data_IF_382951916073
#
_entry.id   IF_382951916073
#
_cell.length_a   1.000
_cell.length_b   1.000
_cell.length_c   1.000
_cell.angle_alpha   90.00
_cell.angle_beta   90.00
_cell.angle_gamma   90.00
#
_symmetry.space_group_name_H-M   'P 1'
#
loop_
_entity.id
_entity.type
_entity.pdbx_description
1 polymer ?
#
# COMPACT_ATOMS: atom_id res chain seq x y z
N UNK A 1 9.04 6.30 26.18
CA UNK A 1 7.82 7.28 25.23
C UNK A 1 8.54 7.78 24.03
N UNK A 2 9.66 8.47 24.62
CA UNK A 2 10.04 9.48 23.28
C UNK A 2 11.07 8.29 22.03
N UNK A 3 10.77 7.03 22.15
CA UNK A 3 11.25 6.39 20.81
C UNK A 3 10.13 5.75 20.41
N UNK A 4 8.85 5.50 20.95
CA UNK A 4 7.32 5.11 20.59
C UNK A 4 7.24 6.17 19.50
N UNK A 5 7.39 8.00 19.78
CA UNK A 5 6.78 8.73 19.41
C UNK A 5 7.81 9.01 18.16
N UNK A 6 9.12 9.05 18.32
CA UNK A 6 9.56 8.51 17.23
C UNK A 6 9.37 7.81 15.29
N UNK A 7 8.99 6.53 16.15
CA UNK A 7 8.58 5.53 15.71
C UNK A 7 7.05 5.61 14.81
N UNK A 8 6.54 6.37 15.52
CA UNK A 8 5.24 7.07 14.68
C UNK A 8 5.40 7.93 13.82
N UNK A 9 6.20 8.63 13.96
CA UNK A 9 6.35 9.80 13.26
C UNK A 9 7.13 9.13 12.52
N UNK A 10 8.21 8.05 12.14
CA UNK A 10 8.72 8.04 10.81
C UNK A 10 7.60 6.72 10.31
N UNK A 11 6.77 6.42 10.84
CA UNK A 11 5.56 5.11 10.06
C UNK A 11 4.45 6.67 9.59
N UNK A 12 4.29 7.31 9.80
CA UNK A 12 3.34 8.74 9.10
C UNK A 12 4.54 9.31 8.14
N UNK A 13 5.55 9.68 8.50
CA UNK A 13 6.47 9.99 6.90
C UNK A 13 6.86 8.60 6.28
N UNK A 14 7.12 7.66 6.36
CA UNK A 14 6.53 6.51 5.42
C UNK A 14 5.60 6.04 4.85
N UNK A 15 4.05 6.63 5.41
CA UNK A 15 3.32 6.19 4.25
C UNK A 15 3.04 7.50 3.74
N UNK A 16 3.59 8.82 3.96
CA UNK A 16 3.17 9.92 2.62
C UNK A 16 4.10 9.38 1.33
N UNK A 17 4.93 8.26 1.11
CA UNK A 17 5.52 7.76 0.00
C UNK A 17 3.98 6.63 -0.56
N UNK A 18 3.19 6.48 -0.04
CA UNK A 18 2.14 5.54 -0.82
C UNK A 18 1.35 6.43 -1.53
N UNK A 19 1.05 7.48 -1.46
CA UNK A 19 -0.13 8.29 -2.66
C UNK A 19 0.98 8.57 -3.97
N UNK A 20 2.21 8.59 -3.95
CA UNK A 20 3.47 8.48 -4.74
C UNK A 20 3.86 7.52 -5.86
N UNK A 21 3.81 6.20 -4.39
CA UNK A 21 3.67 5.08 -5.62
C UNK A 21 2.37 4.53 -6.30
N UNK A 22 1.43 5.09 -5.86
CA UNK A 22 0.32 4.62 -6.26
C UNK A 22 0.05 5.47 -7.33
N UNK A 23 0.13 6.63 -7.33
CA UNK A 23 0.26 7.43 -8.77
C UNK A 23 1.56 7.23 -10.08
N UNK A 24 2.60 6.82 -9.35
CA UNK A 24 3.81 6.63 -10.68
C UNK A 24 3.64 5.02 -10.60
N UNK A 25 2.73 4.47 -10.05
CA UNK A 25 2.10 2.78 -10.72
C UNK A 25 1.46 3.25 -11.49
N UNK A 26 -0.12 3.98 -11.51
CA UNK A 26 -0.71 4.06 -12.05
C UNK A 26 -0.28 4.64 -13.71
N UNK A 27 0.45 5.57 -13.70
CA UNK A 27 0.61 6.17 -15.24
C UNK A 27 1.98 4.94 -15.88
N UNK A 28 2.82 4.24 -15.15
CA UNK A 28 3.34 3.16 -15.78
C UNK A 28 2.39 2.14 -15.99
N UNK A 29 0.96 2.00 -15.31
CA UNK A 29 0.51 1.13 -16.07
C UNK A 29 -0.81 0.94 -17.14
N UNK A 30 -0.59 2.42 -17.26
CA UNK A 30 -1.17 3.03 -18.49
C UNK A 30 -0.17 2.98 -19.74
N UNK A 31 0.71 3.13 -19.80
CA UNK A 31 1.98 3.47 -20.53
C UNK A 31 2.24 2.01 -20.88
N UNK A 32 2.21 0.94 -20.13
CA UNK A 32 2.26 -0.58 -20.30
C UNK A 32 1.53 -0.97 -21.04
N UNK A 33 0.24 -0.30 -21.05
CA UNK A 33 -1.09 -1.11 -21.49
C UNK A 33 -1.79 -1.56 -20.47
N UNK A 34 -1.66 -2.41 -19.40
CA UNK A 34 -1.85 -3.25 -18.67
C UNK A 34 -1.68 -2.92 -17.08
N UNK A 35 -2.14 -3.06 -16.22
CA UNK A 35 -1.86 -2.78 -14.41
C UNK A 35 -1.09 -4.11 -14.05
N UNK A 36 -1.39 -5.07 -14.19
CA UNK A 36 -0.14 -6.39 -14.11
C UNK A 36 1.53 -6.17 -14.71
N UNK A 37 1.48 -5.31 -15.77
CA UNK A 37 2.82 -4.96 -16.28
C UNK A 37 3.59 -3.94 -15.59
N UNK A 38 2.66 -3.31 -14.72
CA UNK A 38 3.28 -1.94 -13.67
C UNK A 38 3.38 -2.64 -12.24
N UNK A 39 2.68 -3.61 -12.61
CA UNK A 39 2.68 -3.98 -10.57
C UNK A 39 4.39 -4.85 -10.37
N UNK A 40 4.46 -5.97 -12.06
CA UNK A 40 5.67 -6.46 -12.59
C UNK A 40 6.55 -5.95 -12.63
N UNK A 41 6.75 -5.06 -13.33
CA UNK A 41 7.67 -3.77 -12.96
C UNK A 41 7.97 -2.85 -11.58
N UNK A 42 6.71 -2.45 -11.11
CA UNK A 42 7.21 -1.93 -10.10
C UNK A 42 8.07 -2.58 -8.87
N UNK A 43 7.99 -3.51 -8.58
CA UNK A 43 8.45 -4.66 -7.71
C UNK A 43 9.51 -5.56 -8.38
N UNK A 44 10.11 -5.30 -9.50
CA UNK A 44 11.56 -5.57 -10.06
C UNK A 44 12.61 -4.48 -10.06
N UNK A 45 11.83 -2.81 -10.04
CA UNK A 45 12.85 -1.39 -9.70
C UNK A 45 12.65 -1.77 -8.23
N UNK A 46 11.97 -2.17 -7.52
CA UNK A 46 11.99 -2.17 -6.23
C UNK A 46 13.12 -3.21 -5.34
N UNK A 47 12.92 -4.59 -6.22
CA UNK A 47 14.18 -5.52 -6.33
C UNK A 47 15.56 -5.46 -5.94
N UNK A 48 15.84 -4.56 -7.35
CA UNK A 48 16.67 -4.10 -7.40
C UNK A 48 17.38 -2.78 -6.70
N UNK A 49 16.48 -1.57 -6.72
CA UNK A 49 17.14 -0.82 -5.39
C UNK A 49 16.97 -0.98 -4.13
N UNK A 50 16.35 -2.73 -3.42
CA UNK A 50 16.98 -2.91 -2.44
C UNK A 50 18.11 -3.20 -2.24
N UNK A 51 19.24 -3.74 -2.94
CA UNK A 51 20.22 -4.67 -3.17
C UNK A 51 21.23 -3.47 -2.62
N UNK A 52 21.61 -2.27 -3.00
CA UNK A 52 22.47 -1.25 -2.20
C UNK A 52 22.72 -0.90 -0.73
N UNK A 53 20.87 -0.80 -0.51
CA UNK A 53 20.75 -0.52 0.91
C UNK A 53 21.31 -1.57 1.78
N UNK A 54 21.21 -2.79 1.12
CA UNK A 54 21.63 -4.31 1.65
C UNK A 54 23.03 -4.05 1.71
N UNK A 55 24.00 -3.83 0.98
CA UNK A 55 25.13 -3.79 0.66
C UNK A 55 25.40 -2.57 1.60
N UNK A 56 24.69 -1.46 2.02
CA UNK A 56 25.31 -0.49 2.72
C UNK A 56 25.33 -0.47 4.22
N UNK A 57 24.24 -1.41 4.51
CA UNK A 57 24.03 -2.20 5.60
C UNK A 57 24.59 -3.55 6.19
N UNK A 58 25.32 -3.84 5.54
CA UNK A 58 26.51 -5.04 5.10
C UNK A 58 26.05 -6.42 5.66
N UNK A 59 24.51 -6.70 5.03
CA UNK A 59 23.39 -7.66 5.50
C UNK A 59 24.42 -9.37 5.51
N UNK A 60 24.38 -10.06 6.56
CA UNK A 60 25.12 -11.28 5.72
C UNK A 60 23.81 -11.86 4.60
N UNK A 61 24.72 -13.22 3.98
CA UNK A 61 24.19 -14.03 2.85
C UNK A 61 22.67 -14.46 3.98
N UNK A 62 21.60 -14.45 3.01
CA UNK A 62 20.70 -15.01 3.75
C UNK A 62 20.32 -16.49 3.69
N UNK A 63 19.81 -16.69 5.02
CA UNK A 63 19.74 -18.19 5.29
C UNK A 63 18.56 -18.84 4.56
N UNK A 64 18.56 -19.07 3.07
CA UNK A 64 17.44 -19.25 2.09
C UNK A 64 17.41 -20.84 2.24
N UNK A 65 17.87 -21.94 2.48
CA UNK A 65 17.15 -23.02 3.62
C UNK A 65 16.68 -22.93 4.29
N UNK A 66 16.70 -21.98 5.17
CA UNK A 66 15.55 -22.06 6.72
C UNK A 66 14.15 -21.42 6.15
N UNK A 67 14.31 -20.38 4.97
CA UNK A 67 12.91 -20.12 4.44
C UNK A 67 12.07 -21.35 4.16
N UNK A 68 13.24 -22.28 3.16
CA UNK A 68 12.38 -22.62 2.34
C UNK A 68 11.85 -24.16 3.35
N UNK A 69 12.39 -24.06 4.33
CA UNK A 69 11.73 -25.09 5.61
C UNK A 69 11.01 -24.77 6.47
N UNK A 70 10.87 -22.85 6.43
CA UNK A 70 9.88 -22.20 7.22
C UNK A 70 8.16 -23.06 6.82
N UNK A 71 7.35 -22.20 7.61
CA UNK A 71 5.97 -22.42 7.15
C UNK A 71 5.15 -21.57 5.98
N UNK A 72 4.25 -22.52 5.35
CA UNK A 72 4.09 -22.56 3.82
C UNK A 72 3.53 -20.52 4.17
N UNK A 73 3.06 -20.06 5.43
CA UNK A 73 2.14 -19.05 5.21
C UNK A 73 3.58 -17.64 4.88
N UNK A 74 4.44 -18.53 5.31
CA UNK A 74 5.67 -16.90 4.57
C UNK A 74 5.59 -16.31 3.38
N UNK A 75 5.41 -17.62 2.68
CA UNK A 75 4.55 -16.64 0.74
C UNK A 75 3.76 -15.72 0.90
N UNK A 76 2.24 -15.95 1.65
CA UNK A 76 1.48 -15.33 1.44
C UNK A 76 1.86 -13.80 1.56
N UNK A 77 3.31 -13.50 2.08
CA UNK A 77 3.14 -11.82 2.26
C UNK A 77 3.33 -11.38 0.77
N UNK A 78 4.56 -12.08 -0.20
CA UNK A 78 4.60 -11.86 -1.59
C UNK A 78 3.31 -11.73 -2.26
N UNK A 79 2.08 -12.42 -2.51
CA UNK A 79 1.10 -12.77 -3.00
C UNK A 79 0.16 -11.63 -2.77
N UNK A 80 -0.27 -11.40 -1.21
CA UNK A 80 -0.71 -10.49 -0.82
C UNK A 80 -0.07 -9.35 -1.41
N UNK A 81 1.02 -8.77 -1.58
CA UNK A 81 2.14 -7.87 -2.12
C UNK A 81 1.65 -7.37 -3.73
N UNK A 82 1.64 -8.51 -4.63
CA UNK A 82 1.26 -8.60 -5.45
C UNK A 82 -0.02 -8.01 -5.96
N UNK A 83 -1.69 -8.65 -4.83
CA UNK A 83 -2.86 -8.22 -4.64
C UNK A 83 -3.06 -6.81 -4.63
N UNK A 84 -2.13 -6.26 -3.81
CA UNK A 84 -2.27 -5.22 -2.82
C UNK A 84 -1.98 -4.00 -3.89
N UNK A 85 -0.64 -4.53 -4.43
CA UNK A 85 -0.35 -3.12 -5.45
C UNK A 85 -1.24 -3.35 -7.22
N UNK A 86 -1.46 -4.06 -7.21
CA UNK A 86 -1.90 -4.75 -8.19
C UNK A 86 -3.93 -4.03 -7.76
N UNK A 87 -4.26 -4.14 -6.91
CA UNK A 87 -5.23 -3.42 -6.73
C UNK A 87 -5.31 -2.07 -6.49
N UNK A 88 -4.08 -1.73 -5.17
CA UNK A 88 -3.95 0.07 -6.36
C UNK A 88 -4.18 0.70 -6.89
N UNK A 89 -3.43 -0.10 -8.27
CA UNK A 89 -3.17 0.24 -9.74
C UNK A 89 -4.80 0.25 -10.44
N UNK A 90 -5.68 -0.91 -10.00
CA UNK A 90 -7.14 -0.50 -10.11
C UNK A 90 -8.67 0.26 -9.69
N UNK A 91 -7.99 0.59 -8.70
CA UNK A 91 -8.62 1.29 -7.53
C UNK A 91 -9.15 2.60 -7.56
N UNK A 92 -7.34 2.80 -6.94
CA UNK A 92 -7.02 4.19 -6.83
C UNK A 92 -7.72 5.16 -7.76
N UNK A 93 -6.94 5.32 -8.90
CA UNK A 93 -7.79 6.16 -10.01
C UNK A 93 -9.31 6.13 -10.14
N UNK A 94 -9.77 5.14 -10.03
CA UNK A 94 -11.65 5.04 -9.77
C UNK A 94 -12.17 5.90 -8.15
N UNK A 95 -11.68 5.24 -7.27
CA UNK A 95 -11.90 6.04 -6.18
C UNK A 95 -11.44 7.53 -5.58
N UNK A 96 -10.53 7.72 -6.20
CA UNK A 96 -9.73 8.71 -5.67
C UNK A 96 -8.65 8.51 -4.17
N UNK A 97 -7.12 9.39 -4.59
CA UNK A 97 -5.89 8.53 -3.81
C UNK A 97 -6.50 8.35 -2.13
N UNK A 98 -6.91 9.94 -1.44
CA UNK A 98 -7.47 9.64 -0.26
C UNK A 98 -8.65 8.56 0.09
N UNK A 99 -9.76 8.32 -0.65
CA UNK A 99 -10.67 7.30 -0.21
C UNK A 99 -10.21 5.85 0.07
N UNK A 100 -9.26 5.58 -1.44
CA UNK A 100 -8.32 4.57 -1.52
C UNK A 100 -7.88 3.71 -0.21
N UNK A 101 -6.75 4.90 0.47
CA UNK A 101 -6.04 4.96 1.36
C UNK A 101 -6.89 4.59 2.74
N UNK A 102 -7.97 5.50 2.64
CA UNK A 102 -8.59 5.33 4.31
C UNK A 102 -9.16 3.95 3.63
N UNK A 103 -9.90 3.43 3.30
CA UNK A 103 -10.04 2.08 3.18
C UNK A 103 -9.54 1.12 2.71
N UNK A 104 -7.83 1.21 2.29
CA UNK A 104 -6.52 -0.20 2.34
C UNK A 104 -6.81 0.31 4.41
N UNK A 105 -6.35 1.21 4.86
CA UNK A 105 -6.50 1.30 6.43
C UNK A 105 -7.28 1.01 7.32
N UNK A 106 -8.80 1.01 6.95
CA UNK A 106 -9.59 0.40 7.17
C UNK A 106 -9.66 -1.58 7.28
N UNK A 107 -9.04 -1.77 6.37
CA UNK A 107 -9.24 -2.99 5.62
C UNK A 107 -7.94 -3.62 6.31
N UNK A 108 -6.53 -3.05 6.51
CA UNK A 108 -5.31 -3.38 7.40
C UNK A 108 -5.87 -3.73 9.08
N UNK A 109 -6.41 -2.51 9.49
CA UNK A 109 -6.88 -2.50 10.97
C UNK A 109 -8.34 -3.45 11.36
N UNK A 110 -9.21 -3.91 10.07
CA UNK A 110 -10.09 -4.98 10.43
C UNK A 110 -9.35 -6.78 10.55
N UNK A 111 -8.25 -6.93 9.36
CA UNK A 111 -7.64 -7.75 9.71
C UNK A 111 -6.59 -7.79 10.74
N UNK A 112 -5.59 -7.01 10.82
CA UNK A 112 -5.11 -7.11 12.10
C UNK A 112 -5.49 -7.36 13.58
N UNK A 113 -7.07 -6.75 13.53
CA UNK A 113 -8.05 -7.53 14.91
C UNK A 113 -8.03 -9.09 14.82
N UNK A 114 -8.59 -9.57 13.70
CA UNK A 114 -8.58 -11.01 13.12
C UNK A 114 -7.03 -12.00 13.84
N UNK A 115 -6.36 -11.48 13.22
CA UNK A 115 -4.76 -12.11 13.23
C UNK A 115 -4.30 -12.20 14.68
N UNK A 116 -4.44 -11.11 15.22
CA UNK A 116 -4.26 -10.88 16.83
C UNK A 116 -4.64 -11.49 17.65
N UNK A 117 -6.71 -11.84 17.24
CA UNK A 117 -7.14 -12.37 18.38
C UNK A 117 -6.87 -13.75 17.88
N UNK A 118 -7.21 -14.15 16.69
CA UNK A 118 -6.42 -15.63 16.61
C UNK A 118 -5.11 -16.01 16.75
N UNK A 119 -4.04 -15.50 16.98
CA UNK A 119 -2.60 -15.48 16.61
C UNK A 119 -2.24 -15.97 15.65
N UNK A 120 -3.08 -15.89 14.58
CA UNK A 120 -1.73 -16.47 13.24
C UNK A 120 -0.65 -15.79 13.15
N UNK A 121 -0.29 -16.36 12.34
CA UNK A 121 1.19 -15.98 11.67
C UNK A 121 2.23 -16.03 12.91
N UNK A 122 2.04 -17.00 13.85
CA UNK A 122 2.93 -16.56 14.92
C UNK A 122 2.82 -15.24 15.82
N UNK A 123 2.32 -14.44 15.31
CA UNK A 123 2.07 -13.38 16.08
C UNK A 123 1.70 -13.94 17.71
N UNK A 124 2.27 -12.69 18.73
CA UNK A 124 1.93 -12.87 19.93
C UNK A 124 -0.30 -12.56 20.21
N UNK A 125 -0.65 -13.30 20.65
CA UNK A 125 -2.09 -13.25 20.89
C UNK A 125 -1.92 -11.96 21.95
N UNK A 126 -2.76 -11.02 21.93
CA UNK A 126 -3.28 -9.89 21.74
C UNK A 126 -4.38 -9.77 21.86
N UNK A 127 -5.30 -9.42 22.97
CA UNK A 127 -6.81 -9.62 23.40
C UNK A 127 -7.49 -8.09 22.36
N UNK A 128 -8.63 -8.73 21.69
CA UNK A 128 -9.17 -7.31 21.49
C UNK A 128 -9.96 -6.69 22.20
N UNK A 129 -8.92 -5.74 22.39
CA UNK A 129 -10.02 -4.81 23.12
C UNK A 129 -10.98 -3.67 22.90
N UNK A 130 -11.75 -3.21 23.40
CA UNK A 130 -12.83 -1.93 23.49
C UNK A 130 -12.39 -0.85 22.51
N UNK A 131 -11.31 -0.29 23.00
CA UNK A 131 -10.19 1.09 22.08
C UNK A 131 -9.86 0.25 20.78
N UNK A 132 -9.42 -0.69 20.12
CA UNK A 132 -9.18 -1.34 19.02
C UNK A 132 -10.32 -1.62 18.23
N UNK A 133 -11.60 -1.91 18.70
CA UNK A 133 -12.77 -1.83 17.78
C UNK A 133 -13.15 0.18 17.75
N UNK A 134 -13.23 0.68 19.00
CA UNK A 134 -13.78 1.94 18.71
C UNK A 134 -12.65 2.80 17.40
N UNK A 135 -11.02 2.17 17.62
CA UNK A 135 -10.06 2.60 16.54
C UNK A 135 -10.74 2.29 15.67
N UNK A 136 -11.09 1.15 15.15
CA UNK A 136 -11.72 0.42 13.80
C UNK A 136 -12.64 1.13 13.22
N UNK A 137 -13.47 1.78 14.46
CA UNK A 137 -15.32 2.08 13.98
C UNK A 137 -14.83 3.68 13.54
N UNK A 138 -13.56 4.46 14.21
CA UNK A 138 -13.30 5.87 13.73
C UNK A 138 -12.92 6.09 12.40
N UNK A 139 -11.95 4.89 12.30
CA UNK A 139 -10.98 4.95 10.61
C UNK A 139 -12.21 4.67 9.64
N UNK A 140 -13.93 3.44 9.44
CA UNK A 140 -14.70 2.73 8.85
C UNK A 140 -15.45 4.73 9.06
N UNK A 141 -15.80 5.31 9.59
CA UNK A 141 -16.47 6.70 9.60
C UNK A 141 -15.59 7.99 9.23
N UNK A 142 -14.13 7.77 9.24
CA UNK A 142 -13.26 8.69 8.41
C UNK A 142 -13.41 8.36 7.04
N UNK A 143 -13.09 7.15 6.45
CA UNK A 143 -13.68 6.39 5.23
C UNK A 143 -14.82 7.34 4.78
N UNK A 144 -16.00 6.93 5.40
CA UNK A 144 -17.42 7.45 5.40
C UNK A 144 -17.62 8.89 4.70
N UNK A 145 -17.12 9.85 5.43
CA UNK A 145 -16.77 11.10 5.27
C UNK A 145 -15.78 11.55 4.37
N UNK A 146 -14.90 10.74 4.27
CA UNK A 146 -14.31 10.84 3.08
C UNK A 146 -14.72 10.57 1.64
N UNK A 147 -15.51 9.30 1.66
CA UNK A 147 -15.88 9.08 0.34
C UNK A 147 -17.13 10.01 -0.08
N UNK A 148 -17.53 10.38 0.97
CA UNK A 148 -18.93 11.42 0.76
C UNK A 148 -18.25 12.22 0.15
N UNK A 149 -17.42 13.36 0.59
CA UNK A 149 -17.04 14.36 -0.01
C UNK A 149 -16.94 14.08 -1.38
N UNK A 150 -16.08 13.16 -1.47
CA UNK A 150 -15.20 12.74 -2.84
C UNK A 150 -16.28 12.37 -3.89
N UNK A 151 -17.54 11.99 -3.64
CA UNK A 151 -18.78 12.36 -4.62
C UNK A 151 -19.29 13.82 -5.18
N UNK A 152 -19.23 14.98 -3.96
CA UNK A 152 -19.47 16.08 -4.47
C UNK A 152 -18.60 16.75 -5.07
N UNK A 153 -17.51 16.84 -4.66
CA UNK A 153 -16.52 17.68 -5.30
C UNK A 153 -16.85 17.35 -6.97
N UNK A 154 -16.67 18.30 -7.93
CA UNK A 154 -16.89 18.30 -9.61
C UNK A 154 -15.11 17.63 -9.73
N UNK A 155 -15.34 16.58 -10.96
CA UNK A 155 -14.21 15.97 -11.64
C UNK A 155 -13.67 17.00 -11.85
N UNK A 156 -12.85 17.58 -11.01
CA UNK A 156 -11.43 18.36 -12.64
C UNK A 156 -11.05 17.30 -13.64
N UNK A 157 -11.29 18.14 -14.37
CA UNK A 157 -11.00 17.78 -15.91
C UNK A 157 -9.12 17.06 -16.10
N UNK A 158 -9.26 15.85 -15.90
CA UNK A 158 -8.02 14.99 -15.69
C UNK A 158 -7.46 15.96 -16.77
N UNK A 159 -6.37 16.34 -16.48
CA UNK A 159 -5.20 17.34 -17.68
C UNK A 159 -4.83 16.38 -18.61
N UNK A 160 -5.90 16.21 -19.95
CA UNK A 160 -5.66 15.33 -20.99
C UNK A 160 -4.06 15.63 -21.70
N UNK A 161 -3.19 14.63 -20.89
CA UNK A 161 -1.96 14.72 -21.23
C UNK A 161 -1.85 13.79 -22.85
N UNK A 162 -2.53 13.84 -23.78
CA UNK A 162 -2.38 13.39 -24.93
C UNK A 162 -1.10 13.80 -25.51
N UNK A 163 -0.05 13.16 -25.46
CA UNK A 163 1.12 13.40 -26.17
C UNK A 163 1.27 14.02 -27.34
N UNK A 164 0.58 13.17 -28.44
CA UNK A 164 -0.08 13.88 -29.60
C UNK A 164 -0.65 14.85 -30.20
N UNK A 165 -1.07 15.83 -28.80
CA UNK A 165 -1.66 17.02 -29.36
C UNK A 165 -0.66 18.21 -29.14
N UNK A 166 0.95 18.12 -29.65
CA UNK A 166 1.68 19.26 -29.71
C UNK A 166 1.58 19.59 -31.36
N UNK A 167 0.62 19.88 -32.33
CA UNK A 167 1.01 20.13 -33.69
C UNK A 167 -0.54 21.36 -34.35
N UNK A 168 -1.94 21.45 -33.80
CA UNK A 168 -2.67 21.84 -34.20
C UNK A 168 -2.49 23.21 -33.61
N UNK A 169 -1.61 23.93 -33.74
CA UNK A 169 -1.66 25.85 -33.77
C UNK A 169 -0.79 26.33 -34.72
N UNK A 170 -1.92 26.21 -36.25
CA UNK A 170 -1.78 27.10 -37.46
C UNK A 170 -2.03 28.87 -36.71
#
# INVERSE_FOLDING_TARGET
>A
MASTFSFLIAALLAGTAVPFQAGANAMLGRLLGHPLWATFVSLGVSAVLIVPVMIGFKLPVPAVGMAVKGPWWIWIGGAAGVAYITAALLLAPKLGAASFIVAVIAGQMAASLVIDHFALMSFAHRPVTVARFAGLALIIGGLVVTQWASTIAPRASQLDFNPDKKGDSK
#
